data_IF_907698053461
#
_entry.id   IF_907698053461
#
_cell.length_a   1.000
_cell.length_b   1.000
_cell.length_c   1.000
_cell.angle_alpha   90.00
_cell.angle_beta   90.00
_cell.angle_gamma   90.00
#
_symmetry.space_group_name_H-M   'P 1'
#
loop_
_entity.id
_entity.type
_entity.pdbx_description
1 polymer ?
#
# COMPACT_ATOMS: atom_id res chain seq x y z
N UNK A 1 -18.44 6.26 -1.12
CA UNK A 1 -17.09 5.49 -0.08
C UNK A 1 -16.26 6.29 0.40
N UNK A 2 -16.16 6.04 2.45
CA UNK A 2 -14.80 6.51 2.57
C UNK A 2 -13.94 5.67 2.74
N UNK A 3 -12.78 6.40 2.59
CA UNK A 3 -11.45 5.62 2.81
C UNK A 3 -10.43 5.88 3.68
N UNK A 4 -9.72 5.48 4.36
CA UNK A 4 -8.88 5.57 5.42
C UNK A 4 -7.57 5.71 5.20
N UNK A 5 -6.50 6.68 5.43
CA UNK A 5 -5.45 7.05 5.34
C UNK A 5 -4.72 6.70 6.24
N UNK A 6 -4.13 5.61 6.16
CA UNK A 6 -3.03 5.30 7.85
C UNK A 6 -1.49 5.33 7.01
N UNK A 7 -0.64 7.06 7.14
CA UNK A 7 0.42 6.79 6.41
C UNK A 7 1.62 6.43 7.47
N UNK A 8 2.52 5.18 6.85
CA UNK A 8 3.75 5.13 7.09
C UNK A 8 4.62 6.53 7.71
N UNK A 9 5.30 6.45 8.96
CA UNK A 9 5.84 7.64 9.36
C UNK A 9 7.32 7.31 8.57
N UNK A 10 7.89 9.02 7.73
CA UNK A 10 8.67 9.02 7.10
C UNK A 10 9.74 8.64 7.88
N UNK A 11 10.14 7.95 9.24
CA UNK A 11 11.27 7.39 9.44
C UNK A 11 11.21 5.75 9.07
N UNK A 12 10.02 5.40 8.88
CA UNK A 12 9.54 4.19 9.02
C UNK A 12 9.37 3.85 7.38
N UNK A 13 9.86 4.27 6.32
CA UNK A 13 9.86 4.74 4.63
C UNK A 13 11.08 3.64 4.03
N UNK A 14 11.18 2.82 3.29
CA UNK A 14 11.98 2.39 2.46
C UNK A 14 12.80 3.43 2.15
N UNK A 15 13.84 2.70 1.66
CA UNK A 15 15.16 4.21 1.11
C UNK A 15 14.44 3.44 -0.40
N UNK A 16 14.53 4.63 -1.53
CA UNK A 16 14.32 4.69 -2.88
C UNK A 16 15.81 3.83 -3.17
N UNK A 17 15.41 2.75 -4.13
CA UNK A 17 16.70 2.15 -4.56
C UNK A 17 16.96 3.18 -5.29
N UNK A 18 18.74 2.59 -5.18
CA UNK A 18 19.71 3.98 -5.90
C UNK A 18 19.74 3.26 -6.91
N UNK A 19 20.21 2.06 -7.61
CA UNK A 19 20.48 1.67 -8.76
C UNK A 19 19.41 0.93 -9.44
N UNK A 20 18.81 1.92 -10.21
CA UNK A 20 17.49 1.74 -11.60
C UNK A 20 18.05 -0.09 -12.04
N UNK A 21 18.89 -0.25 -12.68
CA UNK A 21 19.11 -1.53 -12.92
C UNK A 21 18.66 -2.79 -12.58
N UNK A 22 18.79 -2.60 -10.87
CA UNK A 22 18.42 -3.76 -10.03
C UNK A 22 16.90 -4.07 -9.54
N UNK A 23 15.92 -2.98 -10.28
CA UNK A 23 14.72 -2.62 -9.95
C UNK A 23 13.84 -4.26 -10.28
N UNK A 24 14.37 -5.11 -11.09
CA UNK A 24 13.77 -6.17 -11.51
C UNK A 24 12.20 -6.51 -11.57
N UNK A 25 11.54 -7.44 -11.78
CA UNK A 25 10.46 -7.16 -11.82
C UNK A 25 9.27 -8.13 -10.54
N UNK A 26 8.59 -7.51 -9.99
CA UNK A 26 7.84 -7.72 -8.68
C UNK A 26 8.38 -8.19 -7.37
N UNK A 27 9.60 -7.38 -7.24
CA UNK A 27 10.96 -7.78 -6.30
C UNK A 27 10.40 -6.55 -5.22
N UNK A 28 10.29 -5.52 -5.67
CA UNK A 28 10.65 -4.26 -4.90
C UNK A 28 9.06 -3.54 -4.89
N UNK A 29 8.56 -2.71 -3.21
CA UNK A 29 7.10 -2.41 -3.67
C UNK A 29 7.13 -1.66 -2.49
N UNK A 30 6.25 -0.53 -2.90
CA UNK A 30 6.26 0.92 -2.08
C UNK A 30 5.66 1.23 -0.31
N UNK A 31 5.66 1.71 0.24
CA UNK A 31 5.41 1.17 1.88
C UNK A 31 4.28 1.52 1.92
N UNK A 32 3.30 1.94 0.94
CA UNK A 32 1.71 1.46 0.87
C UNK A 32 1.07 0.90 0.22
N UNK A 33 0.00 0.26 0.77
CA UNK A 33 -1.46 -0.67 -0.43
C UNK A 33 -2.65 -0.09 0.06
N UNK A 34 -3.48 -0.19 -1.11
CA UNK A 34 -4.66 -0.06 -1.12
C UNK A 34 -5.29 -1.33 -0.80
N UNK A 35 -6.36 -1.50 0.45
CA UNK A 35 -7.12 -2.77 0.42
C UNK A 35 -8.57 -2.10 0.28
N UNK A 36 -9.16 -2.65 0.37
CA UNK A 36 -10.79 -3.12 0.62
C UNK A 36 -11.50 -4.19 0.73
N UNK A 37 -12.71 -4.48 1.21
CA UNK A 37 -13.69 -5.50 1.40
C UNK A 37 -14.53 -5.70 0.12
N UNK A 38 -15.18 -6.72 -0.18
CA UNK A 38 -16.60 -6.97 -0.75
C UNK A 38 -17.17 -8.09 -0.09
N UNK A 39 -18.56 -7.64 0.38
CA UNK A 39 -19.54 -8.96 0.66
C UNK A 39 -20.27 -8.49 -0.02
N UNK A 40 -21.45 -9.37 -0.13
CA UNK A 40 -22.67 -9.43 -1.05
C UNK A 40 -23.79 -8.41 -0.61
N UNK A 41 -23.62 -7.84 0.53
CA UNK A 41 -24.88 -7.12 1.14
C UNK A 41 -23.91 -5.67 1.19
N UNK A 42 -22.82 -5.90 1.65
CA UNK A 42 -22.33 -4.23 1.85
C UNK A 42 -21.52 -3.72 0.41
N UNK A 43 -21.41 -4.59 -0.52
CA UNK A 43 -20.78 -4.36 -1.77
C UNK A 43 -19.31 -4.17 -1.29
N UNK A 44 -18.50 -3.00 -1.69
CA UNK A 44 -17.22 -2.71 -1.62
C UNK A 44 -17.31 -1.79 -0.19
N UNK A 45 -16.43 -2.25 0.49
CA UNK A 45 -16.81 -1.10 2.07
C UNK A 45 -15.21 -1.17 2.59
N UNK A 46 -14.95 -0.89 3.92
CA UNK A 46 -13.77 -0.99 4.65
C UNK A 46 -11.91 -0.21 4.12
N UNK A 47 -12.35 0.65 2.75
CA UNK A 47 -11.28 1.02 1.95
C UNK A 47 -10.35 1.72 2.81
N UNK A 48 -8.92 1.35 2.81
CA UNK A 48 -7.54 1.82 3.46
C UNK A 48 -6.48 1.84 2.98
N UNK A 49 -5.73 2.98 2.72
CA UNK A 49 -4.66 3.02 2.47
C UNK A 49 -3.70 2.89 3.43
N UNK A 50 -2.89 1.92 4.23
CA UNK A 50 -1.71 1.80 5.02
C UNK A 50 -0.16 1.00 4.67
N UNK A 51 0.56 0.50 5.50
CA UNK A 51 1.65 0.13 5.64
C UNK A 51 1.37 -1.18 4.58
N UNK A 52 2.23 -1.88 3.84
CA UNK A 52 2.58 -2.77 2.65
C UNK A 52 3.24 -3.97 3.73
N UNK A 53 2.11 -4.51 4.18
CA UNK A 53 2.06 -5.45 5.14
C UNK A 53 2.72 -7.10 4.36
#
# INVERSE_FOLDING_TARGET
>A
MEYKINPVPAEERRPKPKDESKLGFGKIYSDHMFTARWTPDEGWHDATVGRYA
#
